data_IF_677004346939
#
_entry.id   IF_677004346939
#
_cell.length_a   1.000
_cell.length_b   1.000
_cell.length_c   1.000
_cell.angle_alpha   90.00
_cell.angle_beta   90.00
_cell.angle_gamma   90.00
#
_symmetry.space_group_name_H-M   'P 1'
#
loop_
_entity.id
_entity.type
_entity.pdbx_description
1 polymer ?
#
# COMPACT_ATOMS: atom_id res chain seq x y z
N UNK A 1 41.36 38.39 24.05
CA UNK A 1 39.92 37.73 24.66
C UNK A 1 39.30 36.95 22.93
N UNK A 2 39.21 37.45 22.31
CA UNK A 2 38.83 37.14 21.01
C UNK A 2 39.07 35.16 20.35
N UNK A 3 39.89 34.95 20.60
CA UNK A 3 40.90 33.59 19.91
C UNK A 3 40.45 32.77 21.11
N UNK A 4 40.05 32.67 22.42
CA UNK A 4 39.71 31.73 23.29
C UNK A 4 38.44 31.50 23.08
N UNK A 5 37.45 32.86 22.65
CA UNK A 5 35.73 32.03 22.33
C UNK A 5 35.70 31.31 21.13
N UNK A 6 36.47 31.95 20.01
CA UNK A 6 36.22 31.00 18.91
C UNK A 6 37.19 29.24 19.34
N UNK A 7 37.84 29.12 19.87
CA UNK A 7 38.51 27.91 20.37
C UNK A 7 37.42 27.33 20.85
N UNK A 8 36.20 27.63 21.80
CA UNK A 8 35.32 26.99 22.71
C UNK A 8 34.09 26.68 21.78
N UNK A 9 34.33 27.35 20.99
CA UNK A 9 32.88 27.30 20.12
C UNK A 9 33.56 26.29 19.29
N UNK A 10 34.66 26.18 18.15
CA UNK A 10 35.02 24.97 17.98
C UNK A 10 35.26 23.86 18.72
N UNK A 11 35.11 23.93 19.96
CA UNK A 11 35.39 22.29 20.58
C UNK A 11 33.65 22.21 20.95
N UNK A 12 33.06 22.95 21.00
CA UNK A 12 31.91 22.78 21.04
C UNK A 12 31.52 22.11 19.76
N UNK A 13 31.46 22.98 18.51
CA UNK A 13 30.79 22.45 17.17
C UNK A 13 31.30 21.37 17.11
N UNK A 14 32.92 20.40 17.33
CA UNK A 14 33.29 19.07 17.02
C UNK A 14 32.78 18.17 17.92
N UNK A 15 32.78 18.78 19.39
CA UNK A 15 31.57 17.38 20.75
C UNK A 15 29.92 17.44 19.90
N UNK A 16 29.82 18.09 19.34
CA UNK A 16 28.40 18.61 19.12
C UNK A 16 28.21 17.35 17.64
N UNK A 17 29.19 17.78 16.78
CA UNK A 17 28.91 16.78 15.37
C UNK A 17 29.79 15.43 15.73
N UNK A 18 30.23 15.05 16.57
CA UNK A 18 30.55 13.41 17.38
C UNK A 18 29.46 13.07 18.20
N UNK A 19 28.70 13.41 18.62
CA UNK A 19 28.19 13.50 19.79
C UNK A 19 27.01 12.94 18.55
N UNK A 20 26.29 13.50 18.18
CA UNK A 20 24.94 13.44 16.96
C UNK A 20 25.85 12.14 15.75
N UNK A 21 26.80 12.18 15.41
CA UNK A 21 27.32 10.78 14.58
C UNK A 21 27.54 9.92 15.41
N UNK A 22 27.84 10.09 16.69
CA UNK A 22 27.90 8.66 17.51
C UNK A 22 25.70 7.91 17.93
N UNK A 23 25.12 9.06 18.12
CA UNK A 23 23.94 8.69 18.31
C UNK A 23 23.32 8.19 16.94
N UNK A 24 23.74 8.68 16.01
CA UNK A 24 23.35 7.82 14.44
C UNK A 24 23.52 6.78 14.33
N UNK A 25 24.88 6.10 14.54
CA UNK A 25 25.98 5.13 14.36
C UNK A 25 24.92 4.04 15.20
N UNK A 26 24.76 4.40 16.40
CA UNK A 26 23.95 4.04 18.01
C UNK A 26 22.54 3.65 17.54
N UNK A 27 22.16 4.52 16.47
CA UNK A 27 20.69 4.16 16.15
C UNK A 27 21.03 2.88 14.97
N UNK A 28 21.44 3.31 14.14
CA UNK A 28 21.24 2.33 13.39
C UNK A 28 21.70 0.55 13.95
N UNK A 29 23.17 0.34 14.79
CA UNK A 29 23.55 -0.62 15.14
C UNK A 29 22.16 -1.08 16.45
N UNK A 30 21.53 -0.22 16.75
CA UNK A 30 20.43 -1.01 17.69
C UNK A 30 19.11 -1.42 16.84
N UNK A 31 19.22 -0.77 15.65
CA UNK A 31 18.08 -1.20 14.24
C UNK A 31 18.45 -2.24 13.65
N UNK A 32 19.92 -2.81 13.49
CA UNK A 32 20.18 -3.72 12.74
C UNK A 32 20.18 -5.00 13.81
N UNK A 33 20.30 -4.34 14.87
CA UNK A 33 20.08 -5.56 16.41
C UNK A 33 18.93 -6.11 16.82
N UNK A 34 17.68 -4.98 16.46
CA UNK A 34 16.08 -5.06 16.58
C UNK A 34 15.58 -5.86 15.30
N UNK A 35 16.24 -5.80 14.05
CA UNK A 35 16.57 -6.47 13.15
C UNK A 35 16.70 -8.12 13.04
N UNK A 36 18.19 -8.53 13.96
CA UNK A 36 18.33 -9.44 13.55
C UNK A 36 17.63 -10.28 14.73
N UNK A 37 17.32 -10.02 15.75
CA UNK A 37 16.35 -10.60 17.39
C UNK A 37 15.17 -10.83 16.76
N UNK A 38 14.26 -10.20 15.76
CA UNK A 38 12.84 -10.60 15.68
C UNK A 38 13.01 -11.79 15.17
N UNK A 39 12.15 -13.24 15.31
CA UNK A 39 12.07 -13.95 14.42
C UNK A 39 10.82 -13.77 13.46
N UNK A 40 9.92 -12.56 13.68
CA UNK A 40 9.64 -12.09 12.76
C UNK A 40 9.59 -11.60 11.67
N UNK A 41 10.77 -11.73 11.14
CA UNK A 41 10.77 -10.99 9.52
C UNK A 41 9.42 -10.22 8.62
N UNK A 42 8.58 -9.14 9.41
CA UNK A 42 7.59 -8.76 8.84
C UNK A 42 8.16 -8.65 7.28
N UNK A 43 9.40 -8.38 6.68
CA UNK A 43 9.77 -8.31 5.12
C UNK A 43 9.77 -9.85 4.56
N UNK A 44 9.50 -11.05 5.82
CA UNK A 44 9.63 -12.49 5.01
C UNK A 44 8.65 -12.78 4.89
N UNK A 45 7.08 -11.96 5.02
CA UNK A 45 5.72 -12.39 4.67
C UNK A 45 5.62 -11.73 3.12
N UNK A 46 6.35 -10.95 3.13
CA UNK A 46 6.63 -10.17 1.43
C UNK A 46 7.46 -11.60 1.00
N UNK A 47 8.56 -12.15 1.57
CA UNK A 47 9.58 -13.36 1.48
C UNK A 47 9.06 -14.15 0.15
N UNK A 48 7.99 -14.34 0.21
CA UNK A 48 7.76 -16.13 -0.56
C UNK A 48 6.80 -15.90 -1.94
N UNK A 49 6.44 -14.69 -1.81
CA UNK A 49 5.47 -14.02 -3.75
C UNK A 49 7.24 -13.63 -4.52
N UNK A 50 7.22 -14.52 -5.69
CA UNK A 50 8.32 -14.21 -6.23
C UNK A 50 8.96 -12.47 -6.20
N UNK A 51 10.10 -12.31 -5.14
CA UNK A 51 10.48 -10.81 -5.31
C UNK A 51 10.88 -10.37 -6.36
N UNK A 52 10.20 -9.12 -6.31
CA UNK A 52 10.72 -7.65 -7.16
C UNK A 52 11.39 -6.95 -5.82
N UNK A 53 12.64 -6.92 -6.00
CA UNK A 53 13.12 -6.18 -5.14
C UNK A 53 12.77 -4.97 -4.88
N UNK A 54 13.14 -4.62 -3.79
CA UNK A 54 12.26 -3.60 -3.12
C UNK A 54 13.07 -1.93 -4.42
N UNK A 55 13.96 -2.46 -4.58
CA UNK A 55 14.90 -1.40 -5.56
C UNK A 55 14.15 -1.37 -7.21
N UNK A 56 13.09 -2.14 -7.51
CA UNK A 56 12.78 -2.42 -8.61
C UNK A 56 10.87 -2.12 -8.14
N UNK A 57 10.84 -1.81 -6.90
CA UNK A 57 9.04 -1.39 -6.78
C UNK A 57 9.03 -0.01 -6.96
N UNK A 58 7.97 0.22 -7.91
CA UNK A 58 7.29 1.50 -7.85
C UNK A 58 6.60 2.67 -7.08
N UNK A 59 7.25 3.58 -6.54
CA UNK A 59 6.42 4.03 -5.80
C UNK A 59 5.57 5.03 -5.67
N UNK A 60 4.93 5.80 -5.26
CA UNK A 60 3.89 6.90 -4.81
C UNK A 60 4.31 7.89 -5.66
N UNK A 61 5.65 8.82 -5.50
CA UNK A 61 6.49 9.84 -6.02
C UNK A 61 7.33 9.25 -7.44
N UNK A 62 6.96 8.08 -7.91
CA UNK A 62 8.07 7.80 -9.39
C UNK A 62 6.29 7.95 -10.16
N UNK A 63 5.01 7.39 -9.82
CA UNK A 63 3.58 7.70 -10.44
C UNK A 63 3.49 8.78 -10.78
N UNK A 64 3.42 10.07 -9.42
CA UNK A 64 2.91 11.17 -9.56
C UNK A 64 4.07 11.77 -11.16
N UNK A 65 5.10 11.91 -10.87
CA UNK A 65 6.02 12.11 -11.36
C UNK A 65 5.52 11.80 -13.12
N UNK A 66 5.76 10.56 -13.47
CA UNK A 66 4.98 10.11 -14.69
C UNK A 66 3.79 10.99 -15.15
N UNK A 67 2.61 10.77 -14.51
CA UNK A 67 1.40 11.22 -14.26
C UNK A 67 2.00 13.24 -14.34
N UNK A 68 2.78 13.48 -13.86
CA UNK A 68 2.93 15.15 -14.17
C UNK A 68 3.64 15.17 -15.52
N UNK A 69 4.21 14.27 -15.85
CA UNK A 69 5.14 14.61 -17.28
C UNK A 69 3.61 14.04 -18.31
N UNK A 70 3.03 12.88 -18.54
CA UNK A 70 2.18 12.93 -19.07
C UNK A 70 1.34 13.90 -19.40
N UNK A 71 0.20 14.60 -18.38
CA UNK A 71 -0.43 15.64 -18.22
C UNK A 71 0.02 17.44 -18.68
N UNK A 72 1.25 16.89 -18.18
CA UNK A 72 2.24 18.53 -18.29
C UNK A 72 1.42 18.90 -17.15
N UNK A 73 0.82 18.63 -16.01
CA UNK A 73 0.38 19.13 -14.42
C UNK A 73 1.27 19.43 -13.72
N UNK A 74 1.35 20.33 -12.99
CA UNK A 74 2.28 20.45 -11.48
C UNK A 74 2.56 19.28 -10.81
N UNK A 75 3.37 18.98 -10.50
CA UNK A 75 3.62 17.54 -9.42
C UNK A 75 2.31 17.81 -8.02
N UNK A 76 2.72 18.78 -7.61
CA UNK A 76 1.69 18.93 -6.38
C UNK A 76 0.58 19.18 -6.75
N UNK A 77 -0.04 19.12 -7.67
CA UNK A 77 -1.46 19.36 -8.04
C UNK A 77 -1.87 17.65 -8.21
N UNK A 78 -1.21 17.28 -9.00
CA UNK A 78 -0.87 15.43 -9.14
C UNK A 78 -1.30 15.12 -8.31
N UNK A 79 -0.57 15.13 -7.14
CA UNK A 79 0.17 14.81 -5.85
C UNK A 79 -1.73 14.68 -4.42
N UNK A 80 -2.62 15.95 -4.77
CA UNK A 80 -3.49 16.54 -4.24
C UNK A 80 -4.53 15.61 -4.99
N UNK A 81 -4.73 15.45 -6.23
CA UNK A 81 -6.16 14.70 -6.57
C UNK A 81 -5.80 12.78 -6.59
N UNK A 82 -4.53 12.91 -6.42
CA UNK A 82 -4.31 11.00 -6.06
C UNK A 82 -4.22 11.05 -4.54
N UNK A 83 -4.14 11.54 -3.70
CA UNK A 83 -4.87 11.61 -2.56
C UNK A 83 -5.96 12.07 -2.00
N UNK A 84 -6.76 12.60 -2.60
CA UNK A 84 -8.26 12.86 -2.90
C UNK A 84 -9.00 11.76 -3.49
N UNK A 85 -8.51 11.08 -4.59
CA UNK A 85 -9.05 9.96 -4.66
C UNK A 85 -8.88 8.86 -3.45
N UNK A 86 -7.75 8.65 -2.93
CA UNK A 86 -7.50 7.46 -2.32
C UNK A 86 -8.84 7.79 -0.92
N UNK A 87 -8.70 9.51 -0.80
CA UNK A 87 -9.44 9.53 0.76
C UNK A 87 -10.79 9.60 0.05
N UNK A 88 -11.46 9.32 -1.32
CA UNK A 88 -12.51 9.23 -1.42
C UNK A 88 -12.97 7.53 -0.93
N UNK A 89 -11.95 6.58 -1.61
CA UNK A 89 -12.01 5.24 -1.77
C UNK A 89 -12.24 4.34 -0.49
N UNK A 90 -10.92 5.76 0.96
CA UNK A 90 -11.49 5.14 1.96
C UNK A 90 -12.61 5.45 2.03
N UNK A 91 -13.25 6.77 2.91
CA UNK A 91 -14.62 7.53 2.62
C UNK A 91 -15.79 5.99 2.30
N UNK A 92 -15.88 5.96 1.07
CA UNK A 92 -17.06 5.13 0.66
C UNK A 92 -16.60 3.58 1.11
N UNK A 93 -15.57 3.02 1.34
CA UNK A 93 -15.12 1.93 1.90
C UNK A 93 -15.93 1.98 3.38
N UNK A 94 -15.23 3.14 4.10
CA UNK A 94 -15.96 3.08 5.34
C UNK A 94 -17.67 2.90 5.40
N UNK A 95 -18.25 3.32 4.63
CA UNK A 95 -19.80 3.50 4.40
C UNK A 95 -20.54 2.17 3.98
N UNK A 96 -19.29 1.34 3.39
CA UNK A 96 -19.91 -0.35 3.21
C UNK A 96 -20.15 0.04 1.65
N UNK A 97 -19.94 0.64 1.24
CA UNK A 97 -20.29 0.94 -0.03
C UNK A 97 -19.11 0.32 -1.07
N UNK A 98 -19.71 -0.40 -2.24
CA UNK A 98 -18.95 -0.32 -3.44
C UNK A 98 -18.35 0.43 -4.46
N UNK A 99 -17.30 0.33 -4.58
CA UNK A 99 -16.61 1.62 -5.50
C UNK A 99 -16.09 0.55 -6.81
N UNK A 100 -16.78 1.03 -8.23
CA UNK A 100 -16.37 0.22 -9.23
C UNK A 100 -15.57 1.06 -10.48
N UNK A 101 -14.53 1.36 -10.35
CA UNK A 101 -13.98 2.12 -11.19
C UNK A 101 -13.51 1.28 -12.73
N UNK A 102 -13.84 2.34 -13.45
CA UNK A 102 -14.19 1.44 -15.20
C UNK A 102 -12.77 1.01 -15.64
N UNK A 103 -13.00 -0.46 -16.58
CA UNK A 103 -11.51 -0.87 -16.70
C UNK A 103 -10.19 -1.16 -15.91
N UNK A 104 -10.58 -0.68 -14.45
CA UNK A 104 -9.76 -0.95 -13.64
C UNK A 104 -10.13 -2.42 -12.30
N UNK A 105 -10.96 -2.38 -12.00
CA UNK A 105 -11.61 -3.26 -10.26
C UNK A 105 -12.85 -2.22 -9.96
N UNK A 106 -13.27 -3.03 -8.87
CA UNK A 106 -13.99 -2.98 -7.86
C UNK A 106 -13.35 -3.01 -6.13
N UNK A 107 -13.44 -2.02 -5.61
CA UNK A 107 -12.94 -1.89 -4.17
C UNK A 107 -14.77 -2.68 -3.35
N UNK A 108 -14.48 -3.09 -2.24
CA UNK A 108 -15.62 -3.40 -2.05
C UNK A 108 -15.37 -4.23 -0.41
N UNK A 109 -16.54 -4.04 0.84
CA UNK A 109 -15.78 -4.84 1.88
C UNK A 109 -16.47 -6.06 1.95
N UNK A 110 -15.51 -7.40 2.33
CA UNK A 110 -16.00 -8.95 2.71
C UNK A 110 -15.89 -8.90 4.07
N UNK A 111 -16.96 -9.66 4.69
CA UNK A 111 -17.25 -9.99 5.76
C UNK A 111 -16.71 -11.17 5.84
N UNK A 112 -15.66 -11.43 7.42
CA UNK A 112 -14.96 -12.58 7.85
C UNK A 112 -15.93 -12.76 9.14
N UNK A 113 -16.19 -14.23 9.54
CA UNK A 113 -16.42 -14.32 9.79
C UNK A 113 -15.77 -14.73 11.49
N UNK A 114 -15.95 -14.86 12.77
CA UNK A 114 -15.14 -15.18 13.56
C UNK A 114 -15.10 -16.99 13.10
N UNK A 115 -13.49 -16.87 14.01
CA UNK A 115 -12.30 -18.22 13.38
C UNK A 115 -11.31 -18.21 15.04
N UNK A 116 -10.94 -19.55 15.21
CA UNK A 116 -10.03 -19.78 15.84
C UNK A 116 -8.72 -20.30 14.93
N UNK A 117 -7.50 -19.30 15.28
CA UNK A 117 -6.11 -19.72 14.76
C UNK A 117 -5.45 -20.28 15.38
N UNK A 118 -4.66 -21.64 15.15
CA UNK A 118 -3.16 -21.77 16.04
C UNK A 118 -2.39 -20.88 15.76
N UNK A 119 -1.46 -20.64 17.02
CA UNK A 119 -0.05 -20.00 16.69
C UNK A 119 1.05 -21.40 16.57
N UNK A 120 1.72 -20.91 15.14
CA UNK A 120 2.20 -21.93 14.85
C UNK A 120 3.54 -21.97 15.84
N UNK A 121 3.91 -20.83 16.47
CA UNK A 121 5.43 -21.38 17.24
C UNK A 121 4.50 -21.46 19.01
N UNK A 122 3.83 -21.14 19.22
CA UNK A 122 3.78 -20.99 20.11
C UNK A 122 2.40 -22.71 20.50
N UNK A 123 2.04 -22.63 20.22
CA UNK A 123 0.62 -23.84 19.82
C UNK A 123 -0.68 -23.55 20.78
N UNK A 124 -0.63 -22.28 20.70
CA UNK A 124 -1.98 -21.67 21.58
C UNK A 124 -2.74 -20.93 20.59
N UNK A 125 -4.48 -21.03 21.37
CA UNK A 125 -5.50 -21.38 20.06
C UNK A 125 -5.42 -19.32 20.26
N UNK A 126 -5.49 -19.03 18.83
CA UNK A 126 -6.01 -17.33 19.43
C UNK A 126 -7.29 -17.10 18.59
N UNK A 127 -8.25 -16.21 19.05
CA UNK A 127 -9.29 -15.94 18.48
C UNK A 127 -9.52 -14.40 17.70
N UNK A 128 -10.03 -14.64 16.45
CA UNK A 128 -10.38 -13.78 15.45
C UNK A 128 -11.37 -13.57 15.77
N UNK A 129 -11.89 -12.20 15.65
CA UNK A 129 -13.30 -12.07 15.87
C UNK A 129 -13.70 -11.69 14.12
N UNK A 130 -15.15 -11.42 14.40
CA UNK A 130 -15.47 -11.37 12.54
C UNK A 130 -15.50 -9.58 12.61
N UNK A 131 -14.75 -9.47 11.63
CA UNK A 131 -14.86 -8.27 10.95
C UNK A 131 -15.20 -7.95 9.41
N UNK A 132 -15.02 -6.71 8.98
CA UNK A 132 -15.11 -6.08 7.65
C UNK A 132 -13.81 -5.92 6.72
N UNK A 133 -13.37 -5.98 6.03
CA UNK A 133 -11.89 -6.08 5.71
C UNK A 133 -12.29 -6.05 4.17
N UNK A 134 -11.48 -4.56 3.65
CA UNK A 134 -11.73 -4.01 2.17
C UNK A 134 -10.82 -4.90 1.10
N UNK A 135 -11.44 -5.50 0.69
CA UNK A 135 -11.34 -6.27 -0.86
C UNK A 135 -11.14 -5.52 -2.68
N UNK A 136 -10.43 -5.90 -3.01
CA UNK A 136 -10.07 -5.28 -4.71
C UNK A 136 -10.44 -6.52 -5.30
N UNK A 137 -11.38 -6.57 -6.28
CA UNK A 137 -11.40 -7.41 -7.69
C UNK A 137 -11.03 -6.76 -9.36
N UNK A 138 -10.06 -7.18 -9.22
CA UNK A 138 -9.73 -6.54 -10.78
C UNK A 138 -10.10 -6.79 -12.26
N UNK A 139 -10.78 -6.20 -12.81
CA UNK A 139 -11.33 -6.41 -13.63
C UNK A 139 -11.16 -7.07 -14.89
N UNK A 140 -12.17 -7.94 -15.65
CA UNK A 140 -11.65 -9.01 -16.93
C UNK A 140 -10.72 -8.48 -18.00
N UNK A 141 -10.89 -6.85 -18.46
CA UNK A 141 -9.98 -5.80 -18.99
C UNK A 141 -8.37 -6.10 -18.48
N UNK A 142 -8.26 -5.77 -17.32
CA UNK A 142 -7.21 -5.45 -16.54
C UNK A 142 -6.71 -6.53 -16.61
N UNK A 143 -7.38 -7.67 -16.28
CA UNK A 143 -6.67 -9.41 -16.14
C UNK A 143 -6.02 -9.74 -17.08
N UNK A 144 -6.91 -9.61 -18.74
CA UNK A 144 -6.43 -10.29 -19.96
C UNK A 144 -4.78 -9.01 -20.15
N UNK A 145 -5.36 -7.65 -20.03
CA UNK A 145 -3.80 -6.70 -20.53
C UNK A 145 -2.73 -7.41 -20.14
N UNK A 146 -3.03 -7.26 -18.34
CA UNK A 146 -1.55 -8.36 -18.10
C UNK A 146 -1.12 -9.55 -18.75
N UNK A 147 -2.24 -10.71 -18.29
CA UNK A 147 -1.70 -11.70 -19.21
C UNK A 147 -1.00 -11.30 -20.35
N UNK A 148 -1.41 -10.68 -21.13
CA UNK A 148 -0.64 -10.65 -22.70
C UNK A 148 0.51 -9.96 -22.68
N UNK A 149 0.82 -8.77 -21.86
CA UNK A 149 1.61 -8.07 -21.94
C UNK A 149 2.94 -8.68 -20.91
N UNK A 150 2.77 -9.48 -19.82
CA UNK A 150 3.35 -10.22 -18.77
C UNK A 150 4.16 -11.27 -19.02
N UNK A 151 5.16 -12.19 -19.90
CA UNK A 151 5.80 -13.41 -20.31
C UNK A 151 5.82 -13.89 -18.68
N UNK A 152 5.60 -14.95 -18.67
CA UNK A 152 5.07 -15.81 -17.49
C UNK A 152 7.23 -16.86 -17.72
N UNK A 153 7.70 -16.76 -17.08
CA UNK A 153 8.48 -17.71 -16.77
C UNK A 153 8.58 -19.08 -16.57
N UNK A 154 7.32 -19.98 -17.34
CA UNK A 154 7.49 -21.39 -17.62
C UNK A 154 8.14 -21.92 -16.27
N UNK A 155 8.14 -22.06 -15.26
CA UNK A 155 9.00 -22.89 -14.27
C UNK A 155 7.63 -24.04 -14.25
N UNK A 156 7.99 -25.21 -14.24
CA UNK A 156 7.56 -26.43 -14.24
C UNK A 156 6.35 -26.36 -13.72
N UNK A 157 5.15 -26.75 -14.17
CA UNK A 157 4.05 -27.50 -13.72
C UNK A 157 2.92 -27.07 -12.47
N UNK A 158 2.32 -26.39 -12.84
CA UNK A 158 0.85 -25.86 -12.16
C UNK A 158 -0.21 -25.58 -13.02
N UNK A 159 -0.99 -26.95 -13.28
CA UNK A 159 -2.46 -26.43 -14.00
C UNK A 159 -3.32 -25.74 -13.05
N UNK A 160 -3.81 -24.90 -12.61
CA UNK A 160 -4.90 -23.67 -12.28
C UNK A 160 -6.05 -24.47 -13.31
N UNK A 161 -6.48 -25.39 -12.77
CA UNK A 161 -8.26 -25.15 -13.26
C UNK A 161 -8.65 -24.13 -12.46
N UNK A 162 -9.03 -22.95 -13.57
CA UNK A 162 -9.47 -21.39 -13.31
C UNK A 162 -11.34 -22.47 -13.51
N UNK A 163 -11.51 -22.46 -12.42
CA UNK A 163 -13.05 -22.63 -11.88
C UNK A 163 -13.37 -21.51 -11.75
N UNK A 164 -13.92 -20.56 -12.84
CA UNK A 164 -14.49 -19.40 -12.56
C UNK A 164 -15.64 -19.58 -11.64
N UNK A 165 -14.96 -18.99 -10.33
CA UNK A 165 -16.01 -18.31 -9.41
C UNK A 165 -17.18 -17.80 -10.14
N UNK A 166 -18.04 -17.61 -10.92
CA UNK A 166 -19.43 -17.19 -10.91
C UNK A 166 -18.57 -15.66 -11.72
N UNK A 167 -18.49 -15.52 -12.99
CA UNK A 167 -18.89 -14.09 -13.99
C UNK A 167 -20.10 -13.54 -14.01
N UNK A 168 -21.08 -14.11 -13.44
CA UNK A 168 -22.33 -13.59 -13.68
C UNK A 168 -22.48 -12.25 -12.53
N UNK A 169 -23.17 -11.15 -13.31
CA UNK A 169 -23.56 -10.04 -12.74
C UNK A 169 -22.62 -9.14 -12.19
N UNK A 170 -21.59 -8.47 -13.18
CA UNK A 170 -21.56 -7.05 -13.00
C UNK A 170 -22.01 -6.55 -14.12
N UNK A 171 -23.64 -6.40 -13.87
CA UNK A 171 -24.46 -5.90 -14.81
C UNK A 171 -24.17 -4.16 -14.63
N UNK A 172 -23.64 -3.59 -15.91
CA UNK A 172 -22.82 -2.13 -15.46
C UNK A 172 -24.01 -0.95 -15.79
N UNK A 173 -25.01 -1.62 -16.01
CA UNK A 173 -25.92 -0.34 -16.49
C UNK A 173 -26.92 0.62 -15.66
N UNK A 174 -26.96 -0.03 -14.06
CA UNK A 174 -27.12 0.94 -12.79
C UNK A 174 -26.45 1.23 -12.02
N UNK A 175 -25.14 1.67 -12.15
CA UNK A 175 -24.46 2.32 -11.71
C UNK A 175 -24.37 3.64 -10.98
N UNK A 176 -25.37 4.23 -12.51
CA UNK A 176 -24.46 5.82 -12.60
C UNK A 176 -26.26 6.53 -12.46
N UNK A 177 -27.09 6.07 -11.63
CA UNK A 177 -28.08 6.27 -11.21
C UNK A 177 -27.84 6.78 -9.22
N UNK A 178 -26.86 5.88 -8.72
CA UNK A 178 -26.83 6.05 -7.03
C UNK A 178 -25.80 7.37 -7.18
N UNK A 179 -24.88 7.50 -8.24
CA UNK A 179 -23.94 8.48 -8.17
C UNK A 179 -24.37 10.02 -8.40
N UNK A 180 -25.33 10.31 -8.91
CA UNK A 180 -26.30 11.80 -8.92
C UNK A 180 -27.03 11.76 -8.20
N UNK A 181 -27.83 11.38 -7.12
CA UNK A 181 -27.87 11.72 -5.94
C UNK A 181 -27.05 11.95 -4.52
N UNK A 182 -25.98 11.20 -4.74
CA UNK A 182 -25.09 11.57 -3.69
C UNK A 182 -24.05 12.77 -3.69
N UNK A 183 -23.85 13.16 -4.89
CA UNK A 183 -23.12 14.49 -5.18
C UNK A 183 -24.09 15.27 -5.88
N UNK A 184 -25.36 15.46 -5.80
CA UNK A 184 -26.20 16.90 -5.38
C UNK A 184 -26.50 16.81 -3.96
N UNK A 185 -26.75 15.88 -3.04
CA UNK A 185 -27.24 16.60 -1.71
C UNK A 185 -25.89 17.00 -1.03
N UNK A 186 -24.70 17.09 -1.89
CA UNK A 186 -23.72 17.77 -1.28
C UNK A 186 -23.08 19.30 -1.78
N UNK A 187 -24.01 19.50 -2.41
CA UNK A 187 -23.93 21.07 -3.09
C UNK A 187 -25.00 22.07 -2.73
N UNK A 188 -26.00 21.89 -1.32
CA UNK A 188 -26.40 22.98 -1.16
C UNK A 188 -25.75 23.54 -0.13
N UNK A 189 -25.61 24.81 -0.49
CA UNK A 189 -25.05 25.85 -0.35
C UNK A 189 -25.59 26.47 1.12
#
# INVERSE_FOLDING_TARGET
MYVILYCVLFLFQVVYSRRAFINVHKNNIINNKLSVNNPYNKNALYQSSSKIPMSQAITKKQIIEEVSMETKENKKTVEKIMNGIFDNIYKHLENNEKIYIHKFGMFYNIFRKKRCIKNLRTKEDIEIESSHMPHFKFSKVFKELIKQNVKVKKGKGVSTNDHDLDEDDMNMDNINESFKENVNEKLIY
#
